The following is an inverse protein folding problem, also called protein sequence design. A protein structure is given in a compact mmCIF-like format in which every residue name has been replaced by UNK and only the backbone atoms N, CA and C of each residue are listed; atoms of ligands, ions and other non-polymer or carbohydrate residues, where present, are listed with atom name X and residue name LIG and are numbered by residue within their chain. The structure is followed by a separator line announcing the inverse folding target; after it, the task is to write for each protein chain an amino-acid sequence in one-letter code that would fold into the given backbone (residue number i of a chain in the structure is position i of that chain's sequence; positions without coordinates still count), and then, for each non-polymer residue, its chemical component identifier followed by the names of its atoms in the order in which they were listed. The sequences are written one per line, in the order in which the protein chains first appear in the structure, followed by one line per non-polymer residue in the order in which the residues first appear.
data_IF_969834610204
#
_entry.id   IF_969834610204
#
_cell.length_a   1.000
_cell.length_b   1.000
_cell.length_c   1.000
_cell.angle_alpha   90.00
_cell.angle_beta   90.00
_cell.angle_gamma   90.00
#
_symmetry.space_group_name_H-M   'P 1'
#
loop_
_entity.id
_entity.type
_entity.pdbx_description
1 polymer ?
#
# COMPACT_ATOMS: atom_id res chain seq x y z
N UNK A 1 5.03 -1.19 -13.59
CA UNK A 1 4.51 0.27 -13.24
C UNK A 1 4.83 0.34 -11.49
N UNK A 2 5.27 1.47 -10.90
CA UNK A 2 5.53 1.33 -9.42
C UNK A 2 4.08 1.99 -8.74
N UNK A 3 4.00 1.28 -7.33
CA UNK A 3 2.32 1.76 -6.61
C UNK A 3 3.05 2.07 -5.22
N UNK A 4 2.81 3.20 -4.58
CA UNK A 4 2.92 3.36 -3.32
C UNK A 4 1.95 3.42 -2.57
N UNK A 5 1.66 2.94 -1.22
CA UNK A 5 0.95 3.22 -0.04
C UNK A 5 1.22 4.09 1.06
N UNK A 6 1.06 5.16 1.28
CA UNK A 6 1.71 6.13 2.59
C UNK A 6 0.83 5.97 3.78
N UNK A 7 1.51 6.00 4.57
CA UNK A 7 0.11 6.11 6.06
C UNK A 7 -0.53 7.57 5.90
N UNK A 8 -1.72 7.33 6.22
CA UNK A 8 -2.30 8.36 6.24
C UNK A 8 -2.26 9.37 7.34
N UNK A 9 -2.56 10.52 7.11
CA UNK A 9 -2.11 12.12 7.75
C UNK A 9 -2.63 12.19 8.63
N UNK A 10 -4.49 11.79 8.29
CA UNK A 10 -5.48 12.82 9.33
C UNK A 10 -5.53 11.84 10.57
N UNK A 11 -6.23 12.83 11.57
CA UNK A 11 -5.48 12.87 12.60
C UNK A 11 -6.87 11.31 13.08
N UNK A 12 -6.02 10.29 13.70
CA UNK A 12 -6.91 8.95 14.26
C UNK A 12 -7.42 8.51 13.15
N UNK A 13 -6.81 8.48 11.85
CA UNK A 13 -6.85 7.36 10.70
C UNK A 13 -6.17 6.44 10.76
N UNK A 14 -6.65 4.97 10.66
CA UNK A 14 -6.34 3.63 10.72
C UNK A 14 -6.55 2.83 9.99
N UNK A 15 -6.72 3.35 8.31
CA UNK A 15 -6.88 3.09 7.49
C UNK A 15 -5.40 3.14 6.71
N UNK A 16 -5.34 2.46 5.60
CA UNK A 16 -4.36 2.30 4.72
C UNK A 16 -4.84 1.71 3.27
N UNK A 17 -4.33 2.29 1.73
CA UNK A 17 -5.01 2.12 0.79
C UNK A 17 -4.50 0.99 0.49
N UNK A 18 -3.84 0.35 0.72
CA UNK A 18 -3.33 -1.34 0.63
C UNK A 18 -3.53 -2.38 1.76
N UNK A 19 -3.79 -3.36 1.18
CA UNK A 19 -3.83 -4.70 2.44
C UNK A 19 -2.95 -5.51 1.41
N UNK A 20 -2.70 -6.47 2.04
CA UNK A 20 -1.61 -7.86 2.48
C UNK A 20 -1.65 -8.12 0.89
N UNK A 21 -3.30 -8.58 0.83
CA UNK A 21 -3.76 -9.14 0.01
C UNK A 21 -3.99 -8.68 -1.88
N UNK A 22 -4.19 -7.35 -1.42
CA UNK A 22 -3.79 -6.27 -2.75
C UNK A 22 -2.25 -6.06 -3.09
N UNK A 23 -1.45 -6.28 -2.42
CA UNK A 23 -0.14 -6.13 -2.34
C UNK A 23 0.22 -7.14 -3.35
N UNK A 24 0.13 -8.55 -2.63
CA UNK A 24 0.14 -9.88 -3.40
C UNK A 24 -0.35 -10.13 -4.64
N UNK A 25 -1.38 -9.66 -5.35
CA UNK A 25 -1.85 -9.20 -6.50
C UNK A 25 -1.54 -8.89 -7.39
N UNK A 26 -0.86 -7.16 -7.08
CA UNK A 26 -0.06 -6.61 -7.51
C UNK A 26 1.04 -6.57 -7.85
N UNK A 27 1.94 -7.32 -7.14
CA UNK A 27 3.31 -8.15 -7.32
C UNK A 27 2.98 -8.82 -7.95
N UNK A 28 1.91 -9.53 -8.21
CA UNK A 28 1.80 -10.81 -9.53
C UNK A 28 1.36 -10.45 -10.77
N UNK A 29 0.73 -9.22 -11.01
CA UNK A 29 0.98 -8.54 -12.23
C UNK A 29 2.13 -7.63 -13.16
N UNK A 30 3.01 -7.98 -11.79
CA UNK A 30 4.54 -7.38 -12.30
C UNK A 30 3.96 -5.77 -11.84
N UNK A 31 3.75 -5.30 -10.48
CA UNK A 31 3.99 -3.66 -10.50
C UNK A 31 4.92 -4.36 -9.46
N UNK A 32 5.83 -3.08 -8.87
CA UNK A 32 6.74 -2.99 -7.73
C UNK A 32 5.45 -2.27 -6.96
N UNK A 33 5.72 -2.95 -5.73
CA UNK A 33 4.87 -1.91 -4.71
C UNK A 33 5.29 -1.60 -3.36
N UNK A 34 5.20 -0.31 -2.84
CA UNK A 34 6.07 0.24 -1.67
C UNK A 34 5.44 0.45 -0.66
N UNK A 35 5.33 0.14 0.30
CA UNK A 35 4.07 0.62 1.38
C UNK A 35 5.33 1.51 2.73
N UNK A 36 4.97 2.65 3.14
CA UNK A 36 5.63 3.48 4.09
C UNK A 36 5.33 2.60 5.38
N UNK A 37 6.45 2.81 6.23
CA UNK A 37 6.30 1.81 7.67
C UNK A 37 5.85 3.31 8.33
N UNK A 38 4.77 2.59 9.28
CA UNK A 38 4.20 3.65 10.53
C UNK A 38 3.35 3.11 10.98
#
# INVERSE_FOLDING_TARGET
MKVGALKESFEREAHVALTPSSVAHLKKLGHEVFVESG
#
